data_IF_488850668138
#
_entry.id   IF_488850668138
#
_cell.length_a   1.000
_cell.length_b   1.000
_cell.length_c   1.000
_cell.angle_alpha   90.00
_cell.angle_beta   90.00
_cell.angle_gamma   90.00
#
_symmetry.space_group_name_H-M   'P 1'
#
loop_
_entity.id
_entity.type
_entity.pdbx_description
1 polymer ?
#
# COMPACT_ATOMS: atom_id res chain seq x y z
N UNK A 1 26.47 -22.74 29.43
CA UNK A 1 25.34 -22.50 29.85
C UNK A 1 24.83 -21.29 29.01
N UNK A 2 24.91 -20.41 29.25
CA UNK A 2 24.33 -18.82 28.42
C UNK A 2 23.77 -19.28 27.41
N UNK A 3 24.93 -19.48 26.39
CA UNK A 3 24.35 -19.45 24.92
C UNK A 3 23.28 -20.13 24.53
N UNK A 4 23.45 -21.51 24.77
CA UNK A 4 22.29 -22.56 24.88
C UNK A 4 20.42 -21.95 25.75
N UNK A 5 21.05 -20.68 26.79
CA UNK A 5 19.84 -20.24 27.03
C UNK A 5 19.18 -19.05 26.01
N UNK A 6 19.99 -18.41 25.53
CA UNK A 6 19.83 -17.09 24.12
C UNK A 6 19.42 -18.05 23.41
N UNK A 7 19.54 -19.13 22.87
CA UNK A 7 19.29 -19.41 21.68
C UNK A 7 17.68 -20.17 21.74
N UNK A 8 17.60 -20.44 22.85
CA UNK A 8 16.29 -21.21 23.14
C UNK A 8 15.23 -19.91 23.09
N UNK A 9 15.29 -19.06 24.08
CA UNK A 9 14.77 -17.57 24.15
C UNK A 9 14.07 -17.15 23.06
N UNK A 10 15.74 -16.77 21.49
CA UNK A 10 15.57 -16.58 20.16
C UNK A 10 14.40 -17.28 19.70
N UNK A 11 14.28 -19.01 19.38
CA UNK A 11 13.22 -19.78 19.08
C UNK A 11 12.16 -19.54 19.42
N UNK A 12 12.13 -19.67 20.76
CA UNK A 12 10.46 -19.10 21.69
C UNK A 12 9.79 -17.52 21.13
N UNK A 13 11.05 -16.66 20.75
CA UNK A 13 10.33 -15.61 20.59
C UNK A 13 9.81 -15.81 18.94
N UNK A 14 10.93 -16.30 17.94
CA UNK A 14 10.62 -16.36 16.55
C UNK A 14 9.20 -17.10 16.56
N UNK A 15 8.97 -18.28 17.14
CA UNK A 15 7.49 -18.89 16.89
C UNK A 15 6.52 -18.52 17.46
N UNK A 16 6.83 -17.22 18.53
CA UNK A 16 5.68 -16.62 18.88
C UNK A 16 5.20 -15.32 17.50
N UNK A 17 6.08 -15.06 17.16
CA UNK A 17 6.12 -13.79 16.20
C UNK A 17 5.48 -14.73 14.68
N UNK A 18 6.17 -15.62 14.39
CA UNK A 18 5.13 -16.27 13.47
C UNK A 18 3.90 -16.74 13.76
N UNK A 19 3.86 -17.42 15.29
CA UNK A 19 2.79 -18.05 15.11
C UNK A 19 1.42 -16.60 15.31
N UNK A 20 2.13 -15.82 15.57
CA UNK A 20 1.05 -14.28 15.92
C UNK A 20 0.54 -13.91 14.51
N UNK A 21 1.78 -13.83 13.32
CA UNK A 21 1.30 -13.16 12.52
C UNK A 21 0.51 -14.36 11.34
N UNK A 22 1.10 -15.65 11.75
CA UNK A 22 0.24 -16.76 10.64
C UNK A 22 -1.32 -16.73 11.69
N UNK A 23 -1.97 -16.14 12.65
CA UNK A 23 -3.23 -15.69 13.32
C UNK A 23 -3.80 -14.58 12.76
N UNK A 24 -2.82 -13.67 12.32
CA UNK A 24 -3.10 -12.24 11.72
C UNK A 24 -3.67 -12.76 10.48
N UNK A 25 -2.56 -13.15 10.07
CA UNK A 25 -3.35 -13.53 8.49
C UNK A 25 -4.40 -14.35 8.40
N UNK A 26 -5.01 -15.05 9.04
CA UNK A 26 -6.21 -15.87 9.17
C UNK A 26 -7.59 -15.28 9.65
N UNK A 27 -7.18 -14.33 10.83
CA UNK A 27 -8.27 -13.34 11.04
C UNK A 27 -8.31 -12.26 9.69
N UNK A 28 -7.46 -12.05 9.27
CA UNK A 28 -7.66 -10.64 8.49
C UNK A 28 -8.30 -11.61 6.77
N UNK A 29 -7.74 -12.75 6.81
CA UNK A 29 -8.77 -12.98 5.28
C UNK A 29 -10.11 -13.35 5.97
N UNK A 30 -10.43 -14.01 6.82
CA UNK A 30 -11.79 -14.24 7.23
C UNK A 30 -12.86 -12.59 7.27
N UNK A 31 -11.67 -11.73 7.90
CA UNK A 31 -13.01 -10.29 7.61
C UNK A 31 -12.96 -9.98 6.27
N UNK A 32 -11.97 -10.60 5.19
CA UNK A 32 -12.07 -9.97 4.03
C UNK A 32 -13.43 -10.48 3.13
N UNK A 33 -13.07 -12.14 3.91
CA UNK A 33 -14.07 -12.55 3.16
C UNK A 33 -15.83 -12.01 3.14
N UNK A 34 -15.61 -12.23 5.17
CA UNK A 34 -17.09 -11.47 5.37
C UNK A 34 -17.48 -9.87 4.67
N UNK A 35 -16.51 -9.25 4.44
CA UNK A 35 -16.80 -7.91 4.07
C UNK A 35 -17.22 -7.97 2.45
N UNK A 36 -16.34 -9.12 1.72
CA UNK A 36 -16.40 -9.36 0.30
C UNK A 36 -17.88 -10.04 -0.39
N UNK A 37 -18.82 -10.70 1.29
CA UNK A 37 -19.77 -10.92 0.94
C UNK A 37 -20.90 -9.85 1.16
N UNK A 38 -20.23 -9.02 2.03
CA UNK A 38 -21.23 -8.14 2.27
C UNK A 38 -21.39 -7.09 1.21
N UNK A 39 -20.00 -6.69 0.60
CA UNK A 39 -20.29 -5.78 -0.30
C UNK A 39 -20.72 -6.51 -2.36
N UNK A 40 -21.24 -7.74 -1.75
CA UNK A 40 -22.33 -8.33 -2.98
C UNK A 40 -23.46 -8.21 -2.61
N UNK A 41 -23.93 -8.28 -1.26
CA UNK A 41 -25.13 -8.80 -1.09
C UNK A 41 -26.01 -6.96 -1.21
N UNK A 42 -27.12 -7.69 -1.72
CA UNK A 42 -28.58 -6.57 -2.06
C UNK A 42 -28.08 -5.79 -3.33
N UNK A 43 -29.10 -4.68 -3.53
CA UNK A 43 -29.71 -4.04 -4.55
C UNK A 43 -28.04 -3.37 -5.03
N UNK A 44 -27.46 -3.30 -5.91
CA UNK A 44 -26.55 -2.17 -6.76
C UNK A 44 -27.06 -0.80 -6.38
N UNK A 45 -28.08 0.10 -5.71
CA UNK A 45 -28.43 1.21 -5.60
C UNK A 45 -28.56 0.97 -3.62
N UNK A 46 -27.97 0.42 -3.16
CA UNK A 46 -28.28 0.06 -1.62
C UNK A 46 -26.85 1.26 -1.45
N UNK A 47 -27.27 2.24 -0.32
CA UNK A 47 -26.00 2.43 0.73
C UNK A 47 -24.93 1.40 1.27
N UNK A 48 -25.75 0.33 1.74
CA UNK A 48 -25.07 -0.68 2.56
C UNK A 48 -24.23 -1.05 1.80
N UNK A 49 -24.46 -1.37 0.40
CA UNK A 49 -23.54 -2.30 -0.52
C UNK A 49 -22.25 -0.80 -1.06
N UNK A 50 -23.00 -0.29 -0.84
CA UNK A 50 -21.63 0.95 -1.14
C UNK A 50 -20.78 0.95 -0.04
N UNK A 51 -21.37 1.03 0.26
CA UNK A 51 -20.42 1.25 2.26
C UNK A 51 -19.53 0.12 2.27
N UNK A 52 -19.76 -1.04 2.25
CA UNK A 52 -19.27 -2.27 2.46
C UNK A 52 -17.98 -2.50 1.61
N UNK A 53 -18.58 -1.97 -0.18
CA UNK A 53 -17.33 -1.99 -1.13
C UNK A 53 -16.06 -0.75 -0.40
N UNK A 54 -16.48 0.20 -0.02
CA UNK A 54 -15.60 1.08 0.63
C UNK A 54 -14.50 0.65 1.57
N UNK A 55 -15.57 -0.11 2.70
CA UNK A 55 -15.20 -0.93 4.11
C UNK A 55 -14.00 -1.88 3.49
N UNK A 56 -14.71 -2.64 2.48
CA UNK A 56 -13.54 -3.56 1.75
C UNK A 56 -12.28 -2.90 1.48
N UNK A 57 -12.29 -2.00 0.29
CA UNK A 57 -10.94 -1.53 -0.52
C UNK A 57 -10.11 -1.05 0.97
N UNK A 58 -10.56 -0.34 2.15
CA UNK A 58 -9.79 0.13 3.06
C UNK A 58 -9.34 -0.58 3.87
N UNK A 59 -9.97 -1.86 4.06
CA UNK A 59 -9.10 -3.10 4.80
C UNK A 59 -8.42 -3.93 4.13
N UNK A 60 -8.54 -4.29 2.48
CA UNK A 60 -7.73 -4.52 1.64
C UNK A 60 -6.30 -4.12 1.29
N UNK A 61 -6.34 -2.76 1.89
CA UNK A 61 -5.28 -1.90 1.54
C UNK A 61 -4.09 -1.95 2.86
N UNK A 62 -5.06 -2.02 3.99
CA UNK A 62 -3.96 -1.85 5.05
C UNK A 62 -3.86 -3.45 5.32
N UNK A 63 -5.04 -4.33 5.33
CA UNK A 63 -4.42 -5.88 5.45
C UNK A 63 -2.92 -6.12 4.26
N UNK A 64 -3.18 -5.57 2.73
CA UNK A 64 -2.14 -5.82 1.66
C UNK A 64 -0.67 -5.28 2.25
N UNK A 65 -0.64 -3.98 2.63
CA UNK A 65 -0.07 -3.42 3.01
C UNK A 65 1.01 -4.12 4.82
N UNK A 66 0.05 -4.46 5.42
CA UNK A 66 0.50 -4.92 6.64
C UNK A 66 0.80 -6.38 6.80
N UNK A 67 0.20 -7.57 5.75
CA UNK A 67 1.10 -8.47 5.78
C UNK A 67 1.93 -8.67 4.96
N UNK A 68 2.17 -7.48 4.33
CA UNK A 68 3.71 -7.52 3.43
C UNK A 68 4.94 -7.23 4.11
N UNK A 69 4.35 -6.55 5.19
CA UNK A 69 5.63 -5.82 6.05
C UNK A 69 6.67 -7.07 5.89
N UNK A 70 6.95 -8.08 6.68
CA UNK A 70 7.90 -9.05 6.15
C UNK A 70 8.37 -8.87 5.02
N UNK A 71 8.33 -8.63 4.12
CA UNK A 71 8.90 -8.79 2.87
C UNK A 71 9.52 -6.95 2.34
N UNK A 72 8.58 -5.97 3.00
CA UNK A 72 9.09 -4.69 2.87
C UNK A 72 10.82 -4.33 3.94
N UNK A 73 10.92 -5.35 5.06
CA UNK A 73 11.61 -5.08 5.81
C UNK A 73 13.02 -5.83 5.58
N UNK A 74 13.11 -6.18 4.08
CA UNK A 74 13.80 -7.24 3.35
C UNK A 74 14.52 -5.94 2.33
N UNK A 75 13.47 -5.16 1.90
CA UNK A 75 14.07 -4.14 0.97
C UNK A 75 13.36 -2.92 1.20
N UNK A 76 13.60 -2.53 2.39
CA UNK A 76 13.14 -1.19 3.04
C UNK A 76 13.06 -0.09 2.06
N UNK A 77 12.55 1.16 1.81
CA UNK A 77 11.82 2.39 1.17
C UNK A 77 12.91 1.71 -0.32
N UNK A 78 11.72 1.11 -0.73
CA UNK A 78 11.84 0.34 -2.28
C UNK A 78 10.71 0.46 -2.92
N UNK A 79 10.51 1.68 -3.95
CA UNK A 79 9.19 1.70 -4.35
C UNK A 79 8.74 0.21 -5.40
N UNK A 80 9.86 -0.50 -5.48
CA UNK A 80 8.73 -1.83 -6.03
C UNK A 80 7.87 -2.10 -5.19
N UNK A 81 7.98 -2.03 -3.69
CA UNK A 81 7.20 -2.84 -2.84
C UNK A 81 5.42 -2.35 -2.78
N UNK A 82 5.81 -1.15 -3.07
CA UNK A 82 4.41 -0.59 -3.87
C UNK A 82 3.64 -1.14 -4.99
N UNK A 83 4.66 -1.94 -6.12
CA UNK A 83 4.05 -3.15 -7.51
C UNK A 83 3.40 -3.79 -7.08
N UNK A 84 4.40 -4.51 -5.70
CA UNK A 84 3.66 -5.54 -5.24
C UNK A 84 1.99 -5.61 -4.24
N UNK A 85 2.38 -4.82 -3.44
CA UNK A 85 0.92 -4.38 -2.74
C UNK A 85 -0.04 -4.01 -4.11
N UNK A 86 0.04 -2.85 -5.27
CA UNK A 86 -0.95 -3.17 -5.96
C UNK A 86 -1.29 -3.99 -6.65
N UNK A 87 -0.79 -4.95 -7.39
CA UNK A 87 -0.93 -6.27 -7.72
C UNK A 87 -1.77 -7.08 -6.65
N UNK A 88 -1.62 -7.14 -6.09
CA UNK A 88 -2.65 -7.55 -4.82
C UNK A 88 -3.91 -6.75 -4.58
N UNK A 89 -3.89 -5.82 -4.71
CA UNK A 89 -5.40 -4.84 -4.26
C UNK A 89 -5.92 -4.90 -5.54
N UNK A 90 -5.46 -4.59 -6.66
CA UNK A 90 -6.08 -4.74 -8.45
C UNK A 90 -6.70 -5.89 -8.26
N UNK A 91 -6.23 -7.56 -7.76
CA UNK A 91 -6.73 -8.48 -7.75
C UNK A 91 -7.99 -8.33 -6.81
N UNK A 92 -8.10 -8.03 -5.54
CA UNK A 92 -9.23 -7.44 -5.04
C UNK A 92 -10.20 -6.27 -5.40
N UNK A 93 -10.03 -5.34 -6.14
CA UNK A 93 -10.41 -4.27 -7.27
C UNK A 93 -11.73 -5.05 -7.92
N UNK A 94 -11.34 -5.70 -8.59
CA UNK A 94 -12.42 -6.65 -9.18
C UNK A 94 -13.70 -7.06 -8.40
N UNK A 95 -13.40 -7.20 -7.19
CA UNK A 95 -14.54 -6.85 -6.82
C UNK A 95 -15.52 -6.14 -6.16
N UNK A 96 -15.10 -4.88 -6.89
CA UNK A 96 -16.05 -3.68 -6.64
C UNK A 96 -16.70 -3.35 -8.03
N UNK A 97 -16.50 -4.45 -8.95
CA UNK A 97 -17.45 -4.12 -10.28
C UNK A 97 -16.74 -2.82 -10.92
N UNK A 98 -15.64 -2.34 -10.82
CA UNK A 98 -15.03 -1.29 -11.31
C UNK A 98 -14.01 -1.58 -12.20
N UNK A 99 -13.82 -1.31 -13.35
CA UNK A 99 -13.41 -1.42 -14.69
C UNK A 99 -12.58 0.29 -15.02
N UNK A 100 -11.05 -0.59 -15.08
CA UNK A 100 -9.90 0.15 -15.19
C UNK A 100 -9.52 0.30 -16.96
N UNK A 101 -9.94 1.87 -17.55
CA UNK A 101 -8.88 2.35 -18.79
C UNK A 101 -7.98 3.01 -18.62
N UNK A 102 -6.99 2.53 -19.46
CA UNK A 102 -5.64 3.50 -19.20
C UNK A 102 -5.30 4.17 -20.60
N UNK A 103 -5.38 5.31 -20.96
CA UNK A 103 -5.36 6.10 -22.30
C UNK A 103 -4.17 6.41 -22.19
N UNK A 104 -3.12 6.55 -23.31
CA UNK A 104 -1.85 6.69 -23.48
C UNK A 104 -0.91 6.18 -22.99
N UNK A 105 -1.35 4.52 -22.36
CA UNK A 105 0.19 3.74 -21.83
C UNK A 105 1.21 4.02 -22.18
N UNK A 106 1.50 4.12 -23.81
CA UNK A 106 3.18 4.05 -24.19
C UNK A 106 3.99 4.88 -24.12
N UNK A 107 2.92 5.99 -23.30
CA UNK A 107 3.85 7.54 -23.10
C UNK A 107 4.76 7.08 -21.55
N UNK A 108 4.29 5.74 -20.79
CA UNK A 108 4.64 5.64 -19.49
C UNK A 108 5.46 4.48 -19.53
N UNK A 109 5.73 3.81 -20.76
CA UNK A 109 6.74 2.64 -21.05
C UNK A 109 8.06 2.73 -20.52
N UNK A 110 8.70 4.43 -20.92
CA UNK A 110 10.17 4.58 -21.52
C UNK A 110 10.29 4.93 -19.99
N UNK A 111 10.18 4.46 -18.89
CA UNK A 111 10.31 5.17 -17.95
C UNK A 111 11.21 5.92 -17.47
N UNK A 112 11.18 7.42 -17.99
CA UNK A 112 11.53 8.08 -18.12
C UNK A 112 11.15 9.08 -16.59
N UNK A 113 12.23 9.80 -15.87
CA UNK A 113 12.01 10.55 -14.83
C UNK A 113 11.14 11.98 -15.01
N UNK A 114 10.15 11.67 -13.93
CA UNK A 114 8.74 12.95 -14.36
C UNK A 114 8.44 12.77 -13.07
N UNK A 115 6.97 13.82 -13.30
CA UNK A 115 5.71 14.26 -12.57
C UNK A 115 4.78 13.68 -12.79
N UNK A 116 4.04 12.88 -12.02
CA UNK A 116 2.22 12.38 -12.52
C UNK A 116 1.67 13.49 -11.49
N UNK A 117 0.76 14.30 -11.79
CA UNK A 117 0.27 15.44 -11.65
C UNK A 117 -1.54 14.92 -11.96
N UNK A 118 -2.14 14.45 -11.03
CA UNK A 118 -3.63 13.89 -11.16
C UNK A 118 -4.47 14.64 -9.81
N UNK A 119 -5.61 14.85 -10.34
CA UNK A 119 -6.68 15.49 -9.52
C UNK A 119 -7.00 14.67 -8.55
N UNK A 120 -7.37 15.06 -7.16
CA UNK A 120 -7.62 14.31 -6.48
C UNK A 120 -9.07 14.47 -5.65
N UNK A 121 -9.96 13.68 -6.17
CA UNK A 121 -11.21 13.17 -5.78
C UNK A 121 -11.74 13.12 -5.05
N UNK A 122 -11.19 12.03 -4.83
CA UNK A 122 -11.45 10.97 -3.42
C UNK A 122 -10.44 10.02 -2.54
N UNK A 123 -10.30 9.64 -1.92
CA UNK A 123 -9.86 7.63 -1.28
C UNK A 123 -9.50 6.77 -2.34
N UNK A 124 -10.27 6.75 -2.94
CA UNK A 124 -10.37 5.96 -4.31
C UNK A 124 -9.34 6.23 -5.37
N UNK A 125 -8.97 7.18 -5.50
CA UNK A 125 -7.86 7.06 -6.73
C UNK A 125 -6.84 6.48 -6.12
N UNK A 126 -6.75 6.37 -5.27
CA UNK A 126 -5.35 5.17 -4.72
C UNK A 126 -5.70 3.97 -5.65
N UNK A 127 -6.55 3.39 -6.06
CA UNK A 127 -6.98 2.47 -7.13
C UNK A 127 -6.31 2.34 -8.43
N UNK A 128 -6.61 3.91 -8.74
CA UNK A 128 -6.03 4.10 -9.69
C UNK A 128 -4.74 4.02 -9.71
N UNK A 129 -3.78 4.80 -9.12
CA UNK A 129 -2.26 4.05 -8.64
C UNK A 129 -1.81 3.25 -8.76
N UNK A 130 -2.61 2.04 -7.97
CA UNK A 130 -2.14 0.71 -8.65
C UNK A 130 -2.30 0.33 -9.92
N UNK A 131 -3.47 0.72 -10.34
CA UNK A 131 -3.35 0.08 -11.77
C UNK A 131 -2.27 0.88 -12.52
N UNK A 132 -1.93 2.32 -12.24
CA UNK A 132 -0.36 3.12 -13.03
C UNK A 132 1.19 2.65 -12.35
N UNK A 133 1.22 1.50 -11.24
CA UNK A 133 1.96 1.07 -10.29
C UNK A 133 2.53 -0.68 -11.63
N UNK A 134 1.29 -0.30 -12.14
CA UNK A 134 1.71 -2.38 -12.52
C UNK A 134 2.44 -1.85 -14.24
N UNK A 135 2.02 -0.34 -15.14
CA UNK A 135 2.54 -0.44 -15.92
C UNK A 135 4.20 0.57 -15.70
N UNK A 136 4.33 1.30 -14.46
CA UNK A 136 5.31 1.83 -14.33
C UNK A 136 6.19 0.66 -13.23
N UNK A 137 7.97 0.96 -13.13
CA UNK A 137 8.19 0.21 -12.39
C UNK A 137 8.61 0.93 -10.88
N UNK A 138 8.76 2.01 -11.30
CA UNK A 138 9.89 3.13 -10.36
C UNK A 138 8.91 4.03 -10.44
N UNK A 139 7.68 4.23 -9.95
CA UNK A 139 6.73 4.93 -9.65
C UNK A 139 6.28 5.11 -8.04
N UNK A 140 6.27 6.29 -7.62
CA UNK A 140 5.51 6.51 -5.99
C UNK A 140 4.54 7.64 -5.78
N UNK A 141 3.43 7.28 -4.98
CA UNK A 141 2.99 8.63 -4.26
C UNK A 141 3.65 9.59 -3.56
N UNK A 142 2.90 10.79 -3.42
CA UNK A 142 3.38 11.71 -2.33
C UNK A 142 2.32 11.66 -1.06
N UNK A 143 2.76 11.05 -0.46
CA UNK A 143 1.21 11.12 1.11
C UNK A 143 1.52 12.44 1.81
N UNK A 144 0.60 12.74 2.44
CA UNK A 144 0.31 13.48 3.65
C UNK A 144 1.28 13.12 4.77
N UNK A 145 1.84 13.59 5.63
CA UNK A 145 2.60 13.47 7.32
C UNK A 145 1.48 12.68 7.64
N UNK A 146 0.64 13.22 7.80
CA UNK A 146 -0.33 12.69 9.08
C UNK A 146 -0.63 10.78 8.47
N UNK A 147 -0.80 11.08 7.29
CA UNK A 147 -1.02 9.49 6.65
C UNK A 147 0.15 8.29 7.27
N UNK A 148 1.29 8.81 7.88
CA UNK A 148 2.59 8.00 8.55
C UNK A 148 2.41 7.78 9.56
N UNK A 149 0.80 7.68 10.36
CA UNK A 149 0.86 7.87 11.68
C UNK A 149 -0.62 7.12 11.90
N UNK A 150 -1.21 6.66 10.49
CA UNK A 150 -2.70 5.49 10.79
C UNK A 150 -1.70 4.09 10.92
N UNK A 151 -1.60 3.81 11.72
CA UNK A 151 -0.57 2.84 12.13
C UNK A 151 -1.87 1.42 11.34
N UNK A 152 -1.47 0.06 10.82
CA UNK A 152 0.09 0.09 10.62
C UNK A 152 0.83 0.31 9.19
N UNK A 153 -0.58 1.16 8.17
CA UNK A 153 -0.33 1.09 6.90
C UNK A 153 0.73 2.21 6.90
N UNK A 154 0.52 3.43 7.00
CA UNK A 154 1.73 4.13 7.49
C UNK A 154 3.47 3.97 7.45
N UNK A 155 3.68 3.12 8.42
CA UNK A 155 4.67 2.81 8.73
C UNK A 155 5.20 1.32 7.46
N UNK A 156 4.42 0.98 7.25
CA UNK A 156 4.40 0.20 5.93
C UNK A 156 4.42 0.64 4.48
N UNK A 157 3.84 2.12 4.07
CA UNK A 157 4.09 2.44 2.76
C UNK A 157 5.70 3.06 3.08
N UNK A 158 5.98 3.74 4.19
CA UNK A 158 6.99 4.29 4.45
C UNK A 158 8.27 3.19 3.61
N UNK A 159 8.09 2.16 4.46
CA UNK A 159 8.54 1.05 4.06
C UNK A 159 8.43 0.29 2.56
N UNK A 160 7.63 0.81 2.12
CA UNK A 160 7.31 1.08 0.55
C UNK A 160 7.86 1.74 -0.13
N UNK A 161 8.46 3.15 0.15
CA UNK A 161 9.46 3.83 -0.37
C UNK A 161 8.06 5.41 -0.62
N UNK A 162 7.38 5.08 -0.01
CA UNK A 162 6.09 6.07 -0.18
C UNK A 162 6.63 7.59 0.40
N UNK A 163 7.00 8.50 -0.08
CA UNK A 163 7.64 9.98 0.79
C UNK A 163 6.39 10.76 0.88
N UNK A 164 6.59 11.33 2.23
CA UNK A 164 5.54 11.73 3.61
C UNK A 164 6.02 13.46 3.47
N UNK A 165 5.22 14.43 3.19
CA UNK A 165 4.80 16.06 2.79
C UNK A 165 4.20 16.40 4.38
N UNK A 166 4.78 17.52 4.79
CA UNK A 166 4.20 17.94 5.80
C UNK A 166 3.78 19.46 5.20
N UNK A 167 2.65 19.47 4.97
CA UNK A 167 1.69 20.63 4.29
C UNK A 167 1.81 21.97 5.45
N UNK A 168 2.04 22.05 6.33
CA UNK A 168 1.93 22.89 7.49
C UNK A 168 3.63 23.38 7.48
N UNK A 169 4.16 22.95 7.12
CA UNK A 169 5.61 23.43 6.99
C UNK A 169 6.07 23.29 5.32
N UNK A 170 5.87 24.60 4.66
CA UNK A 170 6.24 24.77 2.86
C UNK A 170 7.43 24.55 3.17
N UNK A 171 8.72 25.06 4.14
CA UNK A 171 9.94 24.72 4.11
C UNK A 171 10.36 23.19 3.48
N UNK A 172 9.85 22.35 4.95
CA UNK A 172 10.11 20.79 4.79
C UNK A 172 9.58 20.27 3.62
N UNK A 173 8.39 20.55 3.09
CA UNK A 173 7.95 19.92 1.80
C UNK A 173 8.91 20.23 0.89
N UNK A 174 8.91 21.36 0.67
CA UNK A 174 9.93 21.81 -0.54
C UNK A 174 11.48 20.82 -0.70
N UNK A 175 12.27 20.41 0.99
CA UNK A 175 13.12 19.70 0.88
C UNK A 175 12.92 18.29 0.38
N UNK A 176 11.46 17.65 1.35
CA UNK A 176 11.25 16.37 0.46
C UNK A 176 10.72 16.46 -1.31
N UNK A 177 10.42 17.36 -1.43
CA UNK A 177 10.26 17.18 -2.88
C UNK A 177 11.32 17.53 -3.94
N UNK A 178 12.48 18.44 -3.26
CA UNK A 178 14.19 18.35 -3.86
C UNK A 178 14.85 17.24 -3.49
N UNK A 179 14.42 16.34 -2.53
CA UNK A 179 15.29 14.82 -2.95
C UNK A 179 14.29 13.67 -3.46
N UNK A 180 13.31 13.77 -3.51
CA UNK A 180 12.32 13.09 -4.72
C UNK A 180 12.62 13.85 -5.98
N UNK A 181 13.05 14.69 -6.68
CA UNK A 181 13.94 15.18 -7.60
C UNK A 181 14.85 14.98 -8.08
N UNK A 182 15.77 14.42 -6.79
CA UNK A 182 17.66 14.10 -6.71
C UNK A 182 17.44 13.04 -7.05
N UNK A 183 16.39 12.07 -6.87
CA UNK A 183 16.41 10.58 -6.42
C UNK A 183 16.38 10.22 -8.25
N UNK A 184 15.03 10.65 -8.80
CA UNK A 184 14.88 10.88 -10.27
C UNK A 184 15.23 10.91 -11.17
N UNK A 185 16.56 11.75 -10.92
CA UNK A 185 17.82 11.99 -11.80
C UNK A 185 18.97 11.30 -11.40
N UNK A 186 18.93 10.49 -9.89
CA UNK A 186 19.97 9.88 -10.14
C UNK A 186 19.51 8.37 -10.61
N UNK A 187 18.48 7.72 -10.55
CA UNK A 187 17.71 6.69 -10.59
C UNK A 187 17.32 6.82 -12.76
N UNK A 188 17.48 7.63 -13.07
CA UNK A 188 17.67 7.50 -14.80
C UNK A 188 18.90 6.76 -15.30
#
# INVERSE_FOLDING_TARGET
>A
MAIHSAISCAKCLLEWIVRGYLWTLGICLVIFIILAIAANLGNRRSKYRFLAKFIMIYFATIMGTTLLIPVFLFRPRNVINCKIVGWFIRKCSYLLEITWEVRGARLLQDNVGGLICANHQSSIDILAMFNLWELMDRVTGIAKKEMFYVFPFGPAAWLAGLPYIDRQSPKSGYQTLGRCAKLMKEED
#
